data_IF_091627742062
#
_entry.id   IF_091627742062
#
_cell.length_a   1.000
_cell.length_b   1.000
_cell.length_c   1.000
_cell.angle_alpha   90.00
_cell.angle_beta   90.00
_cell.angle_gamma   90.00
#
_symmetry.space_group_name_H-M   'P 1'
#
loop_
_entity.id
_entity.type
_entity.pdbx_description
1 polymer ?
#
# COMPACT_ATOMS: atom_id res chain seq x y z
N UNK A 1 -18.78 -9.34 -9.39
CA UNK A 1 -17.87 -9.34 -10.37
C UNK A 1 -16.84 -8.27 -10.55
N UNK A 2 -15.48 -8.81 -9.81
CA UNK A 2 -14.43 -8.22 -9.15
C UNK A 2 -14.13 -7.22 -10.45
N UNK A 3 -14.05 -7.27 -11.04
CA UNK A 3 -13.52 -6.43 -12.57
C UNK A 3 -14.56 -4.98 -12.90
N UNK A 4 -15.49 -4.99 -12.43
CA UNK A 4 -16.72 -3.72 -12.48
C UNK A 4 -16.00 -3.26 -11.27
N UNK A 5 -16.35 -3.71 -10.28
CA UNK A 5 -16.24 -3.35 -9.14
C UNK A 5 -14.59 -2.43 -9.05
N UNK A 6 -13.47 -3.12 -9.28
CA UNK A 6 -12.57 -2.34 -10.27
C UNK A 6 -12.28 -1.00 -10.92
N UNK A 7 -13.22 -1.53 -11.75
CA UNK A 7 -13.40 -0.19 -12.73
C UNK A 7 -14.12 0.67 -12.22
N UNK A 8 -15.19 0.73 -11.10
CA UNK A 8 -15.84 2.00 -10.35
C UNK A 8 -15.05 2.43 -9.83
N UNK A 9 -13.83 1.55 -8.77
CA UNK A 9 -13.05 2.08 -7.74
C UNK A 9 -12.34 2.76 -8.42
N UNK A 10 -11.27 2.04 -9.55
CA UNK A 10 -10.33 3.29 -10.42
C UNK A 10 -11.01 4.67 -11.31
N UNK A 11 -12.78 4.69 -11.56
CA UNK A 11 -13.08 5.76 -11.57
C UNK A 11 -13.16 6.62 -10.95
N UNK A 12 -13.26 6.57 -9.44
CA UNK A 12 -13.08 7.29 -8.35
C UNK A 12 -11.83 7.83 -7.70
N UNK A 13 -11.07 6.94 -8.28
CA UNK A 13 -9.51 7.61 -8.13
C UNK A 13 -8.54 8.14 -9.20
N UNK A 14 -9.42 7.93 -10.23
CA UNK A 14 -9.01 9.43 -11.96
C UNK A 14 -9.85 10.09 -11.70
N UNK A 15 -10.98 10.89 -10.24
CA UNK A 15 -11.77 11.97 -10.98
C UNK A 15 -12.72 12.15 -12.08
N UNK A 16 -12.77 10.38 -12.78
CA UNK A 16 -14.06 10.96 -13.42
C UNK A 16 -15.11 10.18 -12.93
N UNK A 17 -16.05 11.64 -12.39
CA UNK A 17 -17.35 11.96 -11.42
C UNK A 17 -17.07 12.83 -10.84
N UNK A 18 -18.46 12.63 -9.58
CA UNK A 18 -18.61 13.15 -7.96
C UNK A 18 -17.49 12.46 -7.31
N UNK A 19 -16.83 11.33 -7.40
CA UNK A 19 -15.91 10.98 -6.42
C UNK A 19 -15.00 11.79 -6.42
N UNK A 20 -14.15 11.89 -4.94
CA UNK A 20 -13.06 12.91 -4.83
C UNK A 20 -11.60 11.94 -5.47
N UNK A 21 -10.79 12.18 -6.24
CA UNK A 21 -9.73 11.72 -6.84
C UNK A 21 -8.83 11.66 -5.64
N UNK A 22 -8.53 10.30 -5.77
CA UNK A 22 -7.52 9.68 -4.76
C UNK A 22 -6.32 8.88 -5.32
N UNK A 23 -5.32 8.87 -5.25
CA UNK A 23 -4.03 8.29 -5.84
C UNK A 23 -3.68 7.78 -4.88
N UNK A 24 -2.91 6.27 -4.64
CA UNK A 24 -2.71 5.29 -3.42
C UNK A 24 -0.72 5.38 -4.53
N UNK A 25 -0.19 5.86 -3.40
CA UNK A 25 1.41 6.02 -3.61
C UNK A 25 1.94 4.42 -3.82
N UNK A 26 1.54 3.60 -4.27
CA UNK A 26 1.69 2.97 -4.66
C UNK A 26 2.03 2.74 -6.54
N UNK A 27 2.74 3.08 -6.86
CA UNK A 27 2.77 3.91 -8.27
C UNK A 27 1.85 3.11 -9.31
N UNK A 28 1.00 3.39 -9.50
CA UNK A 28 -0.11 3.29 -10.29
C UNK A 28 -0.01 4.45 -11.13
N UNK A 29 1.10 4.35 -12.25
CA UNK A 29 1.08 6.10 -13.17
C UNK A 29 0.10 6.14 -13.77
N UNK A 30 -0.49 5.08 -14.11
CA UNK A 30 -1.94 5.28 -14.94
C UNK A 30 -3.08 4.56 -14.78
N UNK A 31 -4.67 4.55 -14.96
CA UNK A 31 -5.20 4.13 -14.31
C UNK A 31 -5.92 3.02 -15.04
N UNK A 32 -5.34 2.90 -16.56
CA UNK A 32 -5.46 1.83 -17.29
C UNK A 32 -4.59 0.87 -17.07
N UNK A 33 -3.46 1.25 -16.80
CA UNK A 33 -2.10 0.22 -16.03
C UNK A 33 -2.56 -0.61 -14.62
N UNK A 34 -3.66 -0.09 -14.10
CA UNK A 34 -4.17 -0.77 -12.56
C UNK A 34 -4.71 -1.89 -13.13
N UNK A 35 -5.75 -1.59 -13.83
CA UNK A 35 -7.25 -2.38 -14.46
C UNK A 35 -6.40 -4.09 -15.28
N UNK A 36 -5.67 -3.63 -15.74
CA UNK A 36 -3.94 -4.74 -16.39
C UNK A 36 -3.68 -4.99 -14.89
N UNK A 37 -2.92 -4.34 -14.57
CA UNK A 37 -2.01 -5.01 -12.99
C UNK A 37 -3.13 -6.01 -12.11
N UNK A 38 -4.30 -5.67 -12.22
CA UNK A 38 -5.42 -6.85 -11.37
C UNK A 38 -4.73 -7.43 -11.03
N UNK A 39 -4.52 -9.09 -11.93
CA UNK A 39 -4.35 -10.32 -12.18
C UNK A 39 -2.32 -10.39 -11.75
N UNK A 40 -1.22 -9.37 -11.85
CA UNK A 40 -0.34 -9.18 -11.14
C UNK A 40 -0.24 -8.63 -9.73
N UNK A 41 -1.25 -8.06 -9.39
CA UNK A 41 -1.69 -8.19 -7.61
C UNK A 41 -2.00 -8.73 -6.89
N UNK A 42 -3.16 -9.78 -7.35
CA UNK A 42 -3.42 -10.98 -6.70
C UNK A 42 -2.07 -12.00 -6.32
N UNK A 43 -1.36 -12.37 -7.75
CA UNK A 43 -0.27 -13.64 -7.79
C UNK A 43 0.85 -13.18 -7.48
N UNK A 44 1.12 -11.55 -6.77
CA UNK A 44 2.20 -11.14 -6.50
C UNK A 44 2.13 -11.42 -5.23
N UNK A 45 0.89 -10.35 -4.30
CA UNK A 45 0.79 -10.02 -3.21
C UNK A 45 -0.73 -10.88 -2.38
N UNK A 46 -1.41 -11.37 -3.43
CA UNK A 46 -2.05 -12.16 -2.32
C UNK A 46 -3.79 -11.56 -2.55
N UNK A 47 -3.80 -9.84 -3.15
CA UNK A 47 -5.11 -9.11 -2.53
C UNK A 47 -5.17 -8.25 -4.00
N UNK A 48 -6.17 -8.37 -4.57
CA UNK A 48 -6.87 -7.31 -5.29
C UNK A 48 -6.93 -5.65 -4.81
N UNK A 49 -6.44 -4.60 -5.45
CA UNK A 49 -6.89 -3.12 -4.56
C UNK A 49 -8.09 -3.05 -4.20
N UNK A 50 -9.21 -3.73 -5.30
CA UNK A 50 -10.18 -3.56 -4.91
C UNK A 50 -10.96 -3.79 -3.47
N UNK A 51 -10.28 -4.27 -2.77
CA UNK A 51 -10.32 -4.75 -1.75
C UNK A 51 -9.90 -3.98 -0.33
N UNK A 52 -9.27 -3.00 -0.70
CA UNK A 52 -8.15 -2.00 -0.04
C UNK A 52 -9.40 -0.94 0.95
N UNK A 53 -9.58 -1.03 1.83
CA UNK A 53 -10.64 -0.36 2.33
C UNK A 53 -10.00 0.98 3.30
N UNK A 54 -9.09 0.94 3.33
CA UNK A 54 -8.13 1.99 3.46
C UNK A 54 -6.52 1.19 4.08
N UNK A 55 -5.75 2.21 3.95
CA UNK A 55 -3.85 2.23 3.92
C UNK A 55 -3.69 3.51 4.46
N UNK A 56 -2.30 3.77 4.98
CA UNK A 56 -1.23 4.76 5.03
C UNK A 56 0.03 4.25 4.34
N UNK A 57 0.74 5.63 4.42
CA UNK A 57 2.20 5.81 3.76
C UNK A 57 2.95 6.07 4.76
N UNK A 58 4.14 6.04 4.94
CA UNK A 58 5.22 6.49 5.57
C UNK A 58 6.35 6.45 4.45
N UNK A 59 6.68 7.84 4.16
CA UNK A 59 7.78 8.17 3.39
C UNK A 59 8.91 8.64 3.89
N UNK A 60 10.35 8.22 4.15
CA UNK A 60 11.23 8.38 5.07
C UNK A 60 12.58 8.15 3.85
N UNK A 61 12.64 9.02 2.56
CA UNK A 61 13.32 8.10 1.15
C UNK A 61 14.81 7.52 2.12
N UNK A 62 15.53 6.55 1.89
CA UNK A 62 14.93 6.00 0.88
C UNK A 62 14.01 4.92 0.88
N UNK A 63 13.68 4.61 2.30
CA UNK A 63 12.44 3.54 3.20
C UNK A 63 11.09 4.45 2.54
N UNK A 64 10.43 3.48 2.40
CA UNK A 64 8.75 3.54 2.06
C UNK A 64 8.14 2.47 2.84
N UNK A 65 6.87 2.92 4.01
CA UNK A 65 6.27 1.71 4.53
C UNK A 65 4.66 2.15 3.88
N UNK A 66 3.90 1.07 3.62
CA UNK A 66 2.45 0.94 3.54
C UNK A 66 1.97 -0.09 4.21
N UNK A 67 1.13 0.47 4.87
CA UNK A 67 -0.18 -0.39 5.35
C UNK A 67 -1.11 -0.67 4.80
N UNK A 68 -1.97 -1.62 4.42
CA UNK A 68 -3.01 -1.80 3.91
C UNK A 68 -3.98 -2.22 4.87
N UNK A 69 -5.27 -2.22 5.04
CA UNK A 69 -6.27 -2.99 5.75
C UNK A 69 -7.54 -3.53 4.81
N UNK A 70 -8.44 -4.03 4.55
CA UNK A 70 -9.66 -4.23 4.10
C UNK A 70 -9.66 -5.89 4.54
N UNK A 71 -11.27 -6.24 3.74
CA UNK A 71 -11.52 -7.53 4.18
C UNK A 71 -10.82 -8.56 3.33
N UNK A 72 -10.08 -9.40 3.64
CA UNK A 72 -9.47 -10.69 2.98
C UNK A 72 -7.85 -10.22 2.45
N UNK A 73 -7.56 -9.39 3.08
CA UNK A 73 -6.20 -8.30 2.75
C UNK A 73 -4.96 -9.41 3.69
N UNK A 74 -4.65 -10.34 2.56
CA UNK A 74 -3.42 -11.05 3.36
C UNK A 74 -2.70 -11.27 1.78
N UNK A 75 -1.25 -11.95 2.23
CA UNK A 75 -0.23 -12.03 1.99
C UNK A 75 -0.35 -13.12 0.82
N UNK A 76 0.28 -13.21 -0.69
CA UNK A 76 -0.01 -14.66 -1.13
C UNK A 76 0.54 -15.37 -0.17
N UNK A 77 -0.01 -16.86 -0.47
CA UNK A 77 0.71 -17.96 -0.31
C UNK A 77 1.84 -18.42 -0.99
N UNK A 78 2.11 -19.15 -0.17
CA UNK A 78 4.17 -19.77 -0.79
C UNK A 78 5.03 -18.90 -0.57
N UNK A 79 4.61 -17.38 -0.48
CA UNK A 79 6.15 -16.72 -0.79
C UNK A 79 7.44 -16.87 0.69
N UNK A 80 8.27 -16.71 0.13
CA UNK A 80 9.62 -17.09 0.55
C UNK A 80 9.98 -16.10 1.80
N UNK A 81 10.48 -16.49 2.86
CA UNK A 81 10.80 -15.56 4.13
C UNK A 81 11.97 -15.25 4.28
N UNK A 82 12.75 -13.54 4.23
CA UNK A 82 13.93 -13.30 3.97
C UNK A 82 13.76 -12.08 5.55
N UNK A 83 14.48 -12.70 6.39
CA UNK A 83 14.95 -11.99 7.66
C UNK A 83 13.74 -11.52 8.59
N UNK A 84 12.56 -12.29 8.70
CA UNK A 84 11.46 -12.93 9.45
C UNK A 84 10.77 -11.54 8.09
N UNK A 85 10.77 -11.53 7.26
CA UNK A 85 9.37 -10.74 6.19
C UNK A 85 9.43 -11.78 5.32
N UNK A 86 8.10 -11.42 4.90
CA UNK A 86 7.75 -12.59 3.65
C UNK A 86 8.60 -11.43 2.22
N UNK A 87 8.49 -12.34 1.29
CA UNK A 87 9.14 -11.63 0.07
C UNK A 87 8.67 -11.94 -1.02
N UNK A 88 7.88 -11.01 -1.57
CA UNK A 88 7.86 -10.65 -3.04
C UNK A 88 8.99 -10.44 -3.69
N UNK A 89 9.20 -11.63 -4.99
CA UNK A 89 10.55 -11.69 -5.43
C UNK A 89 11.92 -11.50 -4.60
N UNK A 90 13.07 -12.16 -5.11
CA UNK A 90 14.23 -13.00 -4.78
C UNK A 90 14.98 -11.21 -4.76
N UNK A 91 16.48 -11.22 -3.84
CA UNK A 91 17.18 -9.84 -3.75
C UNK A 91 17.14 -9.38 -2.35
N UNK A 92 18.20 -8.85 -2.83
CA UNK A 92 18.54 -8.01 -1.26
C UNK A 92 17.53 -6.50 -1.17
N UNK A 93 16.95 -6.36 -0.09
CA UNK A 93 16.49 -4.44 0.15
C UNK A 93 17.11 -3.41 -1.13
N UNK A 94 16.11 -3.10 -1.43
CA UNK A 94 16.16 -2.18 -2.39
C UNK A 94 17.15 -2.63 -4.29
N UNK A 95 17.48 -3.32 -3.90
CA UNK A 95 17.99 -4.40 -4.93
C UNK A 95 16.99 -4.05 -6.49
N UNK A 96 18.04 -3.65 -7.56
CA UNK A 96 17.32 -3.52 -9.23
C UNK A 96 17.45 -4.71 -9.86
N UNK A 97 16.38 -4.92 -10.26
CA UNK A 97 16.42 -6.61 -11.44
C UNK A 97 15.17 -5.92 -12.27
N UNK A 98 15.74 -5.12 -13.36
CA UNK A 98 14.94 -4.66 -14.47
C UNK A 98 14.08 -6.12 -15.50
N UNK A 99 15.02 -7.35 -15.29
CA UNK A 99 15.05 -8.38 -16.01
C UNK A 99 13.22 -9.38 -15.34
N UNK A 100 13.22 -8.98 -13.80
CA UNK A 100 11.60 -9.35 -13.63
C UNK A 100 11.34 -8.29 -12.78
N UNK A 101 10.74 -7.05 -13.50
CA UNK A 101 9.48 -6.20 -13.53
C UNK A 101 8.28 -6.49 -13.41
N UNK A 102 7.42 -6.30 -12.83
CA UNK A 102 6.31 -6.32 -12.85
C UNK A 102 5.37 -4.94 -12.49
N UNK A 103 3.64 -4.31 -12.87
CA UNK A 103 3.09 -3.88 -12.25
C UNK A 103 3.46 -3.35 -10.71
N UNK A 104 3.66 -4.60 -10.15
CA UNK A 104 3.98 -4.61 -8.52
C UNK A 104 5.28 -4.00 -8.34
N UNK A 105 6.09 -4.40 -9.20
CA UNK A 105 7.64 -4.03 -8.50
C UNK A 105 8.13 -3.55 -10.46
N UNK A 106 7.74 -2.19 -10.54
CA UNK A 106 8.21 -1.30 -11.50
C UNK A 106 9.33 -1.49 -12.01
N UNK A 107 10.29 -1.72 -11.19
CA UNK A 107 11.84 -1.56 -11.48
C UNK A 107 12.58 -3.14 -10.65
N UNK A 108 11.55 -4.17 -10.42
CA UNK A 108 11.85 -5.64 -10.20
C UNK A 108 12.50 -5.43 -8.53
N UNK A 109 12.23 -4.39 -7.87
CA UNK A 109 12.34 -4.17 -6.40
C UNK A 109 11.67 -5.14 -5.51
N UNK A 110 12.13 -6.24 -4.91
CA UNK A 110 11.63 -7.46 -4.26
C UNK A 110 11.01 -5.90 -2.98
N UNK A 111 9.67 -6.65 -3.06
CA UNK A 111 8.82 -5.73 -2.04
C UNK A 111 8.78 -7.38 -0.42
N UNK A 112 9.11 -6.28 0.84
CA UNK A 112 9.06 -6.90 1.95
C UNK A 112 7.48 -6.72 2.36
N UNK A 113 6.81 -8.22 2.90
CA UNK A 113 5.50 -7.98 3.80
C UNK A 113 5.28 -8.02 4.77
N UNK A 114 4.41 -7.78 5.73
CA UNK A 114 4.41 -8.70 6.89
C UNK A 114 2.57 -9.14 7.06
N UNK A 115 2.01 -9.76 7.41
CA UNK A 115 0.92 -9.68 8.03
C UNK A 115 0.97 -9.41 9.18
N UNK A 116 -0.53 -8.46 10.16
CA UNK A 116 -1.05 -8.33 11.27
C UNK A 116 -1.97 -8.11 11.50
N UNK A 117 -2.89 -8.78 12.14
CA UNK A 117 -4.21 -8.80 12.44
C UNK A 117 -5.17 -8.63 11.63
N UNK A 118 -5.40 -7.63 10.90
CA UNK A 118 -6.54 -7.17 9.94
C UNK A 118 -5.55 -6.32 8.71
N UNK A 119 -3.96 -6.30 8.64
CA UNK A 119 -3.47 -5.53 8.30
C UNK A 119 -2.22 -6.34 7.19
N UNK A 120 -2.04 -5.56 6.06
CA UNK A 120 -0.35 -6.56 5.43
C UNK A 120 0.30 -5.07 5.83
N UNK A 121 1.29 -5.04 6.11
CA UNK A 121 2.29 -4.11 5.62
C UNK A 121 3.31 -4.36 4.56
N UNK A 122 3.95 -3.31 3.70
CA UNK A 122 4.64 -3.55 2.63
C UNK A 122 5.73 -2.37 2.61
N UNK A 123 6.41 -2.87 2.26
CA UNK A 123 8.07 -2.08 2.27
C UNK A 123 9.20 -2.53 1.30
N UNK A 124 9.79 -2.15 0.81
CA UNK A 124 11.56 -1.99 0.04
C UNK A 124 12.32 -2.44 0.98
N UNK A 125 12.37 -2.73 2.46
CA UNK A 125 13.16 -2.72 3.24
C UNK A 125 12.08 -3.96 4.26
N UNK A 126 13.55 -4.85 4.76
CA UNK A 126 12.87 -6.23 5.49
C UNK A 126 12.95 -5.05 7.14
N UNK A 127 13.76 -4.45 7.74
CA UNK A 127 13.69 -3.83 8.77
C UNK A 127 12.40 -2.73 9.13
N UNK A 128 12.17 -1.96 7.97
CA UNK A 128 10.80 -0.70 7.90
C UNK A 128 9.60 -2.27 8.18
N UNK A 129 9.63 -2.84 6.83
CA UNK A 129 8.14 -3.82 7.67
C UNK A 129 8.25 -4.90 8.78
N UNK A 130 9.20 -5.18 9.64
CA UNK A 130 9.28 -5.48 10.28
C UNK A 130 9.25 -4.80 11.74
N UNK A 131 9.21 -3.39 11.98
CA UNK A 131 9.03 -1.96 12.67
C UNK A 131 8.14 -1.63 13.34
N UNK A 132 6.83 -2.18 12.10
CA UNK A 132 5.47 -1.76 12.14
C UNK A 132 4.93 -2.39 13.71
N UNK A 133 4.42 -1.59 14.45
CA UNK A 133 3.71 -2.67 15.43
C UNK A 133 2.20 -1.64 15.51
N UNK A 134 1.19 -2.74 15.43
CA UNK A 134 -0.17 -1.99 15.76
C UNK A 134 -0.89 -1.94 17.11
N UNK A 135 0.61 -2.35 18.27
CA UNK A 135 0.23 -2.03 19.49
C UNK A 135 0.67 -1.44 20.25
N UNK A 136 1.94 -0.59 19.29
CA UNK A 136 2.62 0.52 19.72
C UNK A 136 1.81 1.75 20.09
N UNK A 137 2.21 3.03 20.35
CA UNK A 137 1.86 4.37 19.90
C UNK A 137 1.91 4.64 18.17
N UNK A 138 0.37 5.23 18.40
CA UNK A 138 0.04 5.74 16.99
C UNK A 138 0.65 7.15 16.45
N UNK A 139 0.08 7.80 15.40
CA UNK A 139 0.10 8.91 14.94
C UNK A 139 -1.08 9.58 15.43
N UNK A 140 -2.14 8.83 15.71
CA UNK A 140 -3.51 9.39 17.08
C UNK A 140 -3.17 9.30 18.38
N UNK A 141 -2.04 9.23 18.73
CA UNK A 141 -2.15 9.35 20.50
C UNK A 141 -0.94 10.65 20.24
N UNK A 142 -0.46 11.06 19.20
CA UNK A 142 -0.27 12.59 18.99
C UNK A 142 -0.85 13.86 19.07
N UNK A 143 -1.40 14.04 19.31
CA UNK A 143 -2.32 15.57 19.48
C UNK A 143 -2.27 16.51 18.16
N UNK A 144 -1.13 16.53 17.70
CA UNK A 144 -1.34 17.35 16.29
C UNK A 144 -1.60 16.59 14.88
N UNK A 145 -1.57 15.49 15.12
CA UNK A 145 -1.97 14.28 14.23
C UNK A 145 -3.45 14.00 14.35
N UNK A 146 -4.12 13.74 15.62
CA UNK A 146 -5.34 13.66 15.63
C UNK A 146 -6.07 14.71 15.56
N UNK A 147 -5.57 15.61 16.01
CA UNK A 147 -6.83 17.40 15.73
C UNK A 147 -6.92 17.40 14.40
N UNK A 148 -5.36 17.14 13.00
CA UNK A 148 -5.20 17.36 11.59
C UNK A 148 -6.58 16.56 11.72
N UNK A 149 -6.46 14.99 11.33
CA UNK A 149 -7.33 13.83 11.12
C UNK A 149 -8.38 14.37 11.59
N UNK A 150 -8.89 14.40 12.69
CA UNK A 150 -10.73 15.20 13.16
C UNK A 150 -11.29 15.73 12.24
N UNK A 151 -10.44 16.60 11.91
CA UNK A 151 -10.62 18.17 11.15
C UNK A 151 -10.52 17.46 9.31
N UNK A 152 -9.74 16.85 9.21
CA UNK A 152 -10.13 16.58 7.55
C UNK A 152 -11.37 15.40 7.57
N UNK A 153 -11.72 14.69 8.60
CA UNK A 153 -12.88 13.58 9.12
C UNK A 153 -14.20 14.14 9.00
N UNK A 154 -13.93 15.66 9.53
CA UNK A 154 -15.41 16.39 9.84
C UNK A 154 -15.91 17.25 8.28
N UNK A 155 -14.63 16.98 7.47
CA UNK A 155 -15.11 18.08 6.24
C UNK A 155 -15.37 17.21 4.94
N UNK A 156 -14.90 15.65 5.02
CA UNK A 156 -15.12 14.49 4.00
C UNK A 156 -13.78 13.97 3.54
N UNK A 157 -12.74 14.41 3.77
CA UNK A 157 -11.53 14.37 3.07
C UNK A 157 -11.49 12.83 3.11
N UNK A 158 -10.89 12.27 1.64
CA UNK A 158 -11.27 10.76 1.60
C UNK A 158 -9.81 10.43 1.34
N UNK A 159 -8.15 11.73 1.30
CA UNK A 159 -6.99 11.40 1.47
C UNK A 159 -6.25 12.56 1.53
N UNK A 160 -5.10 12.37 2.76
CA UNK A 160 -4.26 13.54 2.83
C UNK A 160 -2.76 13.20 3.22
N UNK A 161 -2.53 14.02 2.93
CA UNK A 161 -0.58 13.74 3.26
C UNK A 161 -0.29 15.32 4.15
N UNK A 162 0.01 14.93 5.23
CA UNK A 162 1.07 15.22 6.60
C UNK A 162 2.28 15.23 6.28
N UNK A 163 2.81 16.27 6.70
CA UNK A 163 4.41 16.80 6.68
C UNK A 163 4.51 16.95 8.10
N UNK A 164 5.54 16.43 8.69
CA UNK A 164 6.08 17.48 9.77
C UNK A 164 6.76 18.59 9.20
N UNK A 165 5.96 19.72 9.81
CA UNK A 165 6.57 21.11 10.23
C UNK A 165 8.38 20.93 9.79
N UNK A 166 8.47 22.10 9.10
CA UNK A 166 9.78 22.18 9.00
C UNK A 166 10.48 22.99 9.96
#
# INVERSE_FOLDING_TARGET
>A
DDSAEAGDWLGALSGVGDAPSFVPSIELHEPESALLAGEDFVSELGWSFARVERFVELSAPPARLTVVRGEGIAPADGLDEVGGALSVGAGADFELDPDVRSFVRPLGRPLRLRADDDAVVVSLSTAAALAWRSDEATLADAPLYADAASSLDEVGVVAAMLFPGL
#
